data_IF_169376259185
#
_entry.id   IF_169376259185
#
_cell.length_a   1.000
_cell.length_b   1.000
_cell.length_c   1.000
_cell.angle_alpha   90.00
_cell.angle_beta   90.00
_cell.angle_gamma   90.00
#
_symmetry.space_group_name_H-M   'P 1'
#
loop_
_entity.id
_entity.type
_entity.pdbx_description
1 polymer ?
#
# COMPACT_ATOMS: atom_id res chain seq x y z
N UNK A 1 14.36 -12.68 7.17
CA UNK A 1 14.70 -12.07 6.26
C UNK A 1 13.58 -12.31 5.10
N UNK A 2 12.82 -11.36 4.08
CA UNK A 2 11.81 -12.78 3.56
C UNK A 2 12.47 -13.42 2.71
N UNK A 3 11.67 -14.68 2.43
CA UNK A 3 11.85 -15.33 1.19
C UNK A 3 10.89 -15.68 0.40
N UNK A 4 11.15 -15.93 -1.04
CA UNK A 4 10.21 -15.94 -2.40
C UNK A 4 9.69 -17.67 -1.97
N UNK A 5 8.36 -17.96 -2.30
CA UNK A 5 8.22 -19.36 -2.26
C UNK A 5 8.07 -19.51 -3.36
N UNK A 6 8.33 -20.94 -3.59
CA UNK A 6 8.21 -21.92 -4.66
C UNK A 6 7.47 -23.23 -4.21
N UNK A 7 6.97 -23.61 -3.76
CA UNK A 7 6.51 -25.24 -3.42
C UNK A 7 5.17 -24.52 -4.13
N UNK A 8 4.68 -25.09 -5.51
CA UNK A 8 3.45 -25.58 -6.03
C UNK A 8 2.71 -25.49 -5.15
N UNK A 9 2.25 -26.27 -3.95
CA UNK A 9 1.16 -26.38 -3.25
C UNK A 9 1.16 -24.69 -2.25
N UNK A 10 2.74 -24.62 -1.69
CA UNK A 10 1.93 -23.46 -1.26
C UNK A 10 1.61 -21.78 -1.83
N UNK A 11 1.82 -21.78 -3.28
CA UNK A 11 1.52 -21.06 -3.99
C UNK A 11 -0.31 -21.13 -4.31
N UNK A 12 -0.77 -22.65 -4.93
CA UNK A 12 -2.04 -22.72 -5.10
C UNK A 12 -2.68 -22.47 -3.51
N UNK A 13 -2.34 -22.73 -2.47
CA UNK A 13 -3.02 -22.97 -1.35
C UNK A 13 -2.96 -21.02 -1.10
N UNK A 14 -2.38 -20.13 -0.98
CA UNK A 14 -2.33 -19.22 -1.10
C UNK A 14 -3.35 -18.31 -2.48
N UNK A 15 -3.75 -18.97 -3.65
CA UNK A 15 -4.60 -18.57 -4.85
C UNK A 15 -5.69 -19.24 -4.27
N UNK A 16 -6.13 -19.73 -3.47
CA UNK A 16 -7.08 -20.33 -3.28
C UNK A 16 -7.92 -19.34 -1.98
N UNK A 17 -6.61 -19.06 -1.16
CA UNK A 17 -7.21 -18.10 -0.06
C UNK A 17 -7.62 -16.83 -0.53
N UNK A 18 -6.42 -16.04 -1.77
CA UNK A 18 -6.86 -14.81 -2.49
C UNK A 18 -8.63 -15.05 -2.85
N UNK A 19 -8.80 -15.87 -3.74
CA UNK A 19 -10.08 -16.08 -3.97
C UNK A 19 -11.34 -16.18 -3.35
N UNK A 20 -10.94 -16.83 -2.02
CA UNK A 20 -12.02 -16.57 -1.08
C UNK A 20 -12.00 -15.54 -0.48
N UNK A 21 -10.93 -14.67 -0.22
CA UNK A 21 -11.04 -13.03 0.31
C UNK A 21 -11.35 -12.24 -0.46
N UNK A 22 -10.88 -12.13 -1.86
CA UNK A 22 -11.66 -11.24 -3.08
C UNK A 22 -12.77 -11.63 -3.49
N UNK A 23 -13.74 -12.13 -2.78
CA UNK A 23 -15.07 -12.32 -3.14
C UNK A 23 -16.01 -11.09 -3.10
N UNK A 24 -16.67 -11.25 -4.03
CA UNK A 24 -17.56 -9.90 -4.58
C UNK A 24 -18.36 -9.95 -5.20
N UNK A 25 -19.31 -9.01 -6.05
CA UNK A 25 -20.27 -9.25 -6.95
C UNK A 25 -19.85 -9.99 -8.29
N UNK A 26 -20.30 -11.03 -8.63
CA UNK A 26 -19.91 -11.55 -10.27
C UNK A 26 -20.32 -10.59 -11.12
N UNK A 27 -19.23 -10.09 -12.21
CA UNK A 27 -19.78 -9.84 -13.74
C UNK A 27 -19.41 -10.92 -14.52
N UNK A 28 -20.48 -11.13 -15.27
CA UNK A 28 -20.37 -11.96 -16.47
C UNK A 28 -20.09 -11.29 -17.56
N UNK A 29 -18.99 -12.36 -18.64
CA UNK A 29 -19.34 -11.76 -20.29
C UNK A 29 -18.46 -10.65 -20.56
N UNK A 30 -17.70 -9.74 -19.67
CA UNK A 30 -16.97 -8.60 -19.36
C UNK A 30 -15.78 -9.19 -20.59
N UNK A 31 -15.67 -7.93 -21.54
CA UNK A 31 -14.89 -8.13 -22.51
C UNK A 31 -13.10 -7.58 -22.11
N UNK A 32 -12.17 -8.22 -21.59
CA UNK A 32 -11.38 -7.45 -21.08
C UNK A 32 -9.86 -7.53 -21.87
N UNK A 33 -9.22 -6.30 -21.90
CA UNK A 33 -8.05 -5.57 -22.26
C UNK A 33 -7.11 -5.45 -21.19
N UNK A 34 -5.69 -5.70 -22.38
CA UNK A 34 -4.64 -4.91 -21.40
C UNK A 34 -3.70 -5.01 -22.29
N UNK A 35 -2.73 -3.59 -22.48
CA UNK A 35 -1.91 -3.19 -23.27
C UNK A 35 -0.87 -4.19 -23.51
N UNK A 36 -0.62 -4.15 -24.70
CA UNK A 36 0.28 -5.46 -25.65
C UNK A 36 -0.38 -6.59 -25.96
N UNK A 37 -1.63 -7.01 -25.41
CA UNK A 37 -2.50 -7.96 -25.67
C UNK A 37 -3.56 -7.84 -26.07
N UNK A 38 -4.42 -9.08 -26.68
CA UNK A 38 -5.53 -8.74 -27.50
C UNK A 38 -6.89 -8.78 -26.21
N UNK A 39 -7.98 -9.12 -27.05
CA UNK A 39 -9.26 -8.84 -25.78
C UNK A 39 -9.72 -10.44 -25.58
N UNK A 40 -10.14 -10.24 -24.15
CA UNK A 40 -10.22 -11.84 -23.67
C UNK A 40 -11.66 -11.94 -22.73
N UNK A 41 -12.56 -12.61 -23.17
CA UNK A 41 -13.97 -12.54 -22.56
C UNK A 41 -14.31 -13.43 -21.53
N UNK A 42 -14.70 -12.84 -20.60
CA UNK A 42 -15.46 -13.89 -19.45
C UNK A 42 -15.73 -12.93 -18.20
N UNK A 43 -15.32 -13.85 -17.05
CA UNK A 43 -15.91 -13.06 -15.72
C UNK A 43 -15.16 -12.57 -14.93
N UNK A 44 -15.40 -11.46 -14.42
CA UNK A 44 -14.93 -10.76 -13.07
C UNK A 44 -15.63 -10.81 -11.91
N UNK A 45 -14.76 -10.47 -10.64
CA UNK A 45 -15.45 -9.92 -9.59
C UNK A 45 -15.26 -8.57 -9.12
N UNK A 46 -16.24 -7.79 -8.94
CA UNK A 46 -16.09 -6.59 -8.60
C UNK A 46 -16.54 -6.25 -7.42
N UNK A 47 -15.31 -5.61 -6.63
CA UNK A 47 -14.99 -5.19 -4.95
C UNK A 47 -15.80 -3.74 -5.32
N UNK A 48 -17.05 -3.50 -4.53
CA UNK A 48 -17.79 -2.47 -5.03
C UNK A 48 -16.89 -1.28 -3.74
N UNK A 49 -16.36 -1.82 -2.43
CA UNK A 49 -16.39 -0.87 -1.48
C UNK A 49 -14.49 -0.09 -1.52
N UNK A 50 -14.04 -1.40 -2.32
CA UNK A 50 -12.44 -1.12 -2.91
C UNK A 50 -12.66 -0.53 -4.21
N UNK A 51 -13.48 -0.61 -5.07
CA UNK A 51 -13.38 0.18 -6.51
C UNK A 51 -12.42 -0.69 -7.60
N UNK A 52 -12.40 -2.09 -7.24
CA UNK A 52 -11.74 -2.77 -8.00
C UNK A 52 -12.10 -3.85 -8.62
N UNK A 53 -12.02 -4.29 -9.93
CA UNK A 53 -12.05 -5.67 -10.40
C UNK A 53 -11.14 -6.65 -10.12
N UNK A 54 -11.29 -7.67 -10.37
CA UNK A 54 -10.05 -9.06 -10.04
C UNK A 54 -10.55 -10.17 -11.43
N UNK A 55 -9.85 -10.83 -11.78
CA UNK A 55 -9.98 -12.06 -12.30
C UNK A 55 -8.78 -12.99 -12.38
N UNK A 56 -8.95 -14.09 -12.28
CA UNK A 56 -7.80 -15.15 -11.67
C UNK A 56 -8.08 -16.15 -13.06
N UNK A 57 -6.92 -16.14 -13.80
CA UNK A 57 -7.04 -17.07 -14.80
C UNK A 57 -5.65 -18.37 -15.24
N UNK A 58 -5.37 -19.49 -15.41
CA UNK A 58 -4.64 -20.07 -15.13
C UNK A 58 -4.64 -21.40 -15.92
N UNK A 59 -5.73 -20.99 -17.20
CA UNK A 59 -6.04 -22.00 -17.86
C UNK A 59 -4.85 -21.32 -19.67
N UNK A 60 -5.02 -19.90 -19.78
CA UNK A 60 -4.53 -19.57 -21.16
C UNK A 60 -3.08 -19.24 -20.88
N UNK A 61 -2.44 -19.51 -19.57
CA UNK A 61 -0.79 -19.25 -19.97
C UNK A 61 -0.13 -20.11 -19.13
N UNK A 62 0.02 -21.77 -19.27
CA UNK A 62 0.59 -23.05 -18.59
C UNK A 62 1.55 -22.51 -17.69
N UNK A 63 2.19 -22.62 -16.82
CA UNK A 63 2.87 -22.70 -15.71
C UNK A 63 3.06 -21.47 -14.96
N UNK A 64 1.48 -20.69 -14.78
CA UNK A 64 1.15 -19.20 -14.35
C UNK A 64 -0.03 -19.20 -13.79
N UNK A 65 -0.28 -18.46 -12.80
CA UNK A 65 -1.61 -17.78 -12.60
C UNK A 65 -1.65 -16.19 -12.86
N UNK A 66 -2.50 -16.40 -13.72
CA UNK A 66 -2.86 -14.63 -14.22
C UNK A 66 -3.71 -13.95 -13.38
N UNK A 67 -3.59 -12.78 -12.36
CA UNK A 67 -4.11 -12.64 -11.48
C UNK A 67 -4.33 -11.00 -12.19
N UNK A 68 -5.07 -10.61 -12.50
CA UNK A 68 -5.87 -9.13 -13.34
C UNK A 68 -6.28 -8.49 -12.67
N UNK A 69 -5.93 -7.06 -12.49
CA UNK A 69 -7.30 -6.30 -11.87
C UNK A 69 -7.54 -5.01 -12.55
N UNK A 70 -8.41 -4.59 -12.33
CA UNK A 70 -8.82 -2.94 -13.20
C UNK A 70 -9.40 -2.35 -12.28
N UNK A 71 -9.17 -1.47 -11.96
CA UNK A 71 -9.86 -0.05 -11.36
C UNK A 71 -11.09 0.24 -11.88
N UNK A 72 -12.08 0.11 -11.08
CA UNK A 72 -13.81 0.28 -11.23
C UNK A 72 -14.60 1.22 -9.62
N UNK A 73 -14.42 2.04 -9.91
CA UNK A 73 -15.37 2.93 -8.75
C UNK A 73 -16.90 2.86 -8.71
N UNK A 74 -16.95 2.67 -10.09
CA UNK A 74 -18.65 1.89 -10.65
C UNK A 74 -18.61 0.96 -10.66
N UNK A 75 -19.62 0.35 -10.83
CA UNK A 75 -20.18 -0.98 -11.65
C UNK A 75 -19.70 -1.20 -13.22
N UNK A 76 -18.76 -2.21 -13.34
CA UNK A 76 -18.11 -2.55 -14.20
C UNK A 76 -19.08 -2.69 -15.38
N UNK A 77 -18.42 -2.29 -16.87
CA UNK A 77 -19.31 -2.32 -17.97
C UNK A 77 -19.30 -3.73 -18.45
N UNK A 78 -19.74 -3.94 -19.46
CA UNK A 78 -19.49 -4.92 -20.90
C UNK A 78 -18.00 -5.02 -20.92
N UNK A 79 -17.45 -3.91 -20.83
CA UNK A 79 -16.10 -3.89 -21.58
C UNK A 79 -14.93 -2.92 -20.45
N UNK A 80 -14.00 -3.92 -20.17
CA UNK A 80 -13.26 -3.35 -18.79
C UNK A 80 -11.40 -3.51 -19.30
N UNK A 81 -10.28 -2.88 -19.02
CA UNK A 81 -9.07 -3.03 -18.91
C UNK A 81 -8.69 -2.85 -17.77
N UNK A 82 -7.96 -4.11 -17.98
CA UNK A 82 -6.96 -4.04 -16.70
C UNK A 82 -5.87 -3.33 -16.26
N UNK A 83 -5.81 -2.85 -15.43
CA UNK A 83 -5.04 -1.90 -14.70
C UNK A 83 -3.69 -2.49 -14.22
N UNK A 84 -3.26 -3.59 -13.87
CA UNK A 84 -2.56 -4.04 -13.57
C UNK A 84 -2.84 -5.64 -13.45
N UNK A 85 -1.05 -6.61 -13.48
CA UNK A 85 -1.38 -7.98 -12.87
C UNK A 85 -0.68 -7.91 -12.28
N UNK A 86 -0.63 -9.18 -11.01
CA UNK A 86 0.09 -9.77 -10.41
C UNK A 86 0.34 -11.29 -10.61
N UNK A 87 0.76 -11.53 -11.63
CA UNK A 87 0.90 -12.71 -12.34
C UNK A 87 2.16 -13.50 -10.99
N UNK A 88 1.67 -14.91 -10.66
CA UNK A 88 2.03 -15.69 -9.79
C UNK A 88 2.88 -16.61 -10.92
N UNK A 89 3.83 -17.62 -10.52
CA UNK A 89 4.33 -18.79 -11.18
C UNK A 89 3.58 -20.09 -10.68
N UNK A 90 3.28 -21.27 -11.30
CA UNK A 90 2.64 -22.27 -11.03
C UNK A 90 3.15 -23.30 -9.78
N UNK A 91 4.63 -22.98 -9.88
CA UNK A 91 5.75 -23.72 -9.47
C UNK A 91 6.66 -22.64 -9.36
N UNK A 92 8.13 -23.22 -8.68
CA UNK A 92 9.09 -22.51 -8.58
C UNK A 92 8.89 -20.88 -8.65
N UNK A 93 10.36 -20.58 -8.90
CA UNK A 93 10.27 -18.74 -8.92
C UNK A 93 10.82 -18.49 -10.38
N UNK A 94 9.93 -17.23 -10.62
CA UNK A 94 10.26 -16.95 -11.85
C UNK A 94 10.10 -15.19 -11.85
N UNK A 95 11.67 -14.82 -11.97
CA UNK A 95 12.04 -12.98 -11.88
C UNK A 95 11.20 -12.67 -13.02
N UNK A 96 10.85 -12.86 -13.99
CA UNK A 96 10.39 -12.33 -15.16
C UNK A 96 8.98 -11.73 -14.76
N UNK A 97 8.23 -12.59 -14.08
CA UNK A 97 6.37 -12.27 -13.27
C UNK A 97 6.77 -10.88 -12.34
N UNK A 98 5.83 -10.26 -12.85
CA UNK A 98 5.74 -8.91 -11.96
C UNK A 98 5.33 -9.20 -10.49
N UNK A 99 4.14 -10.62 -9.81
CA UNK A 99 4.17 -11.02 -8.89
C UNK A 99 5.01 -11.75 -8.46
N UNK A 100 4.83 -11.76 -7.03
CA UNK A 100 5.81 -13.40 -6.30
C UNK A 100 4.79 -13.16 -4.48
N UNK A 101 4.82 -14.57 -4.55
CA UNK A 101 4.56 -14.68 -3.05
C UNK A 101 6.19 -14.97 -2.13
N UNK A 102 5.75 -13.85 -0.71
CA UNK A 102 7.35 -14.26 -0.32
C UNK A 102 6.53 -14.25 1.36
N UNK A 103 7.75 -15.21 2.46
CA UNK A 103 7.46 -15.77 3.52
C UNK A 103 8.16 -14.85 4.42
N UNK A 104 8.01 -14.47 5.62
CA UNK A 104 8.40 -13.85 6.58
C UNK A 104 9.11 -15.27 7.55
N UNK A 105 10.22 -14.62 8.49
CA UNK A 105 10.91 -15.63 9.06
C UNK A 105 9.80 -16.70 10.58
N UNK A 106 8.56 -16.29 10.47
CA UNK A 106 7.12 -16.51 11.38
C UNK A 106 6.49 -17.24 10.35
N UNK A 107 6.68 -16.92 9.03
CA UNK A 107 5.80 -18.16 7.89
C UNK A 107 4.80 -17.60 7.63
N UNK A 108 4.71 -16.23 7.73
CA UNK A 108 3.84 -15.34 7.03
C UNK A 108 3.87 -14.95 5.94
N UNK A 109 2.96 -15.47 4.88
CA UNK A 109 2.50 -15.09 3.47
C UNK A 109 2.14 -13.71 3.13
N UNK A 110 3.13 -13.46 2.06
CA UNK A 110 2.69 -11.74 1.99
C UNK A 110 2.64 -11.85 0.48
N UNK A 111 1.94 -11.06 -0.81
CA UNK A 111 1.51 -10.91 -2.04
C UNK A 111 2.81 -9.74 -2.32
N UNK A 112 3.97 -10.09 -3.05
CA UNK A 112 4.66 -9.39 -3.39
C UNK A 112 4.37 -8.83 -5.06
N UNK A 113 4.86 -7.52 -5.17
CA UNK A 113 5.02 -7.31 -6.52
C UNK A 113 6.88 -6.50 -6.78
N UNK A 114 7.29 -6.46 -8.37
CA UNK A 114 8.32 -6.55 -8.32
C UNK A 114 8.82 -4.83 -9.13
N UNK A 115 7.38 -4.37 -8.88
CA UNK A 115 7.20 -2.43 -9.37
C UNK A 115 7.42 -2.96 -11.44
N UNK A 116 7.62 -4.07 -11.49
CA UNK A 116 7.25 -4.40 -13.27
C UNK A 116 5.37 -3.80 -13.70
N UNK A 117 4.81 -3.09 -14.42
CA UNK A 117 4.15 -2.78 -15.14
C UNK A 117 4.24 -2.36 -16.51
N UNK A 118 3.27 -3.45 -16.88
CA UNK A 118 3.10 -2.94 -18.07
C UNK A 118 2.23 -2.07 -19.15
N UNK A 119 2.17 -1.66 -20.29
CA UNK A 119 1.31 -0.77 -21.07
C UNK A 119 1.47 0.35 -20.89
N UNK A 120 2.62 1.06 -20.33
CA UNK A 120 2.79 2.71 -20.18
C UNK A 120 3.32 3.12 -21.69
N UNK A 121 3.11 4.23 -22.25
CA UNK A 121 3.99 4.65 -23.46
C UNK A 121 5.25 4.57 -23.12
N UNK A 122 6.02 4.94 -24.05
CA UNK A 122 7.56 4.95 -24.26
C UNK A 122 8.05 5.82 -22.86
N UNK A 123 8.97 5.61 -22.60
CA UNK A 123 9.23 6.05 -21.09
C UNK A 123 8.76 5.49 -19.56
N UNK A 124 7.76 4.94 -19.72
CA UNK A 124 7.09 4.18 -18.26
C UNK A 124 7.70 3.04 -17.84
N UNK A 125 8.82 3.39 -17.50
CA UNK A 125 9.73 1.68 -17.02
C UNK A 125 9.94 1.08 -15.63
N UNK A 126 9.86 0.64 -15.37
CA UNK A 126 9.98 -0.40 -13.87
C UNK A 126 10.48 0.94 -12.97
N UNK A 127 11.67 1.38 -13.47
CA UNK A 127 12.47 2.30 -12.26
C UNK A 127 11.58 3.54 -11.97
N UNK A 128 10.39 4.42 -13.20
CA UNK A 128 9.96 5.44 -12.97
C UNK A 128 8.79 5.00 -11.92
N UNK A 129 7.96 3.74 -11.98
CA UNK A 129 7.20 3.06 -11.23
C UNK A 129 7.18 3.20 -9.99
N UNK A 130 9.02 2.55 -9.95
CA UNK A 130 9.43 2.46 -8.35
C UNK A 130 9.79 3.80 -7.72
N UNK A 131 10.28 4.75 -8.45
CA UNK A 131 10.41 6.19 -7.80
C UNK A 131 8.92 6.73 -7.66
N UNK A 132 7.86 6.46 -8.06
CA UNK A 132 6.67 7.10 -8.11
C UNK A 132 6.24 6.33 -6.50
N UNK A 133 6.30 4.84 -6.16
CA UNK A 133 6.19 4.44 -5.14
C UNK A 133 7.15 4.43 -4.33
N UNK A 134 8.61 5.29 -4.10
CA UNK A 134 9.45 5.51 -3.15
C UNK A 134 9.16 5.10 -1.55
N UNK A 135 7.91 5.94 -1.24
CA UNK A 135 7.29 5.50 0.04
C UNK A 135 6.97 4.34 0.35
N UNK A 136 7.08 3.69 -0.30
CA UNK A 136 5.90 2.58 -0.37
C UNK A 136 7.22 1.24 0.64
N UNK A 137 6.45 0.27 0.63
CA UNK A 137 7.05 -1.12 1.39
C UNK A 137 7.73 -1.97 0.90
N UNK A 138 8.77 -1.26 0.18
CA UNK A 138 10.23 -2.36 -0.71
C UNK A 138 10.70 -2.96 0.63
N UNK A 139 11.18 -4.41 0.21
CA UNK A 139 11.49 -5.53 0.97
C UNK A 139 12.51 -5.89 0.38
N UNK A 140 13.56 -6.30 1.08
CA UNK A 140 14.59 -7.08 0.62
C UNK A 140 14.39 -8.96 0.92
N UNK A 141 14.25 -9.26 -0.45
CA UNK A 141 13.86 -10.92 -0.32
C UNK A 141 14.76 -11.84 -0.63
N UNK A 142 14.71 -13.11 -0.39
CA UNK A 142 15.89 -14.08 -0.64
C UNK A 142 15.54 -14.97 -1.80
N UNK A 143 16.28 -14.99 -3.07
CA UNK A 143 15.50 -16.29 -4.25
C UNK A 143 16.11 -17.56 -3.59
N UNK A 144 15.63 -18.14 -4.58
CA UNK A 144 16.07 -19.91 -4.03
C UNK A 144 17.41 -20.17 -4.52
N UNK A 145 17.69 -19.12 -5.93
CA UNK A 145 19.23 -18.97 -6.20
C UNK A 145 20.47 -18.45 -5.51
N UNK A 146 19.81 -18.27 -4.05
CA UNK A 146 20.81 -17.37 -3.24
C UNK A 146 20.80 -16.00 -3.70
N UNK A 147 19.91 -15.62 -4.95
CA UNK A 147 20.88 -14.19 -4.96
C UNK A 147 19.26 -13.26 -4.00
N UNK A 148 19.85 -12.14 -3.98
CA UNK A 148 18.86 -11.15 -3.54
C UNK A 148 18.49 -10.25 -4.45
N UNK A 149 16.72 -9.83 -4.08
CA UNK A 149 16.44 -8.83 -5.40
C UNK A 149 15.04 -7.58 -3.88
N UNK A 150 14.64 -6.97 -4.75
CA UNK A 150 13.87 -5.99 -3.84
C UNK A 150 12.39 -5.94 -4.17
N UNK A 151 11.32 -6.31 -3.48
CA UNK A 151 9.87 -6.41 -3.81
C UNK A 151 9.14 -5.28 -3.11
N UNK A 152 8.04 -4.84 -3.90
CA UNK A 152 7.11 -4.07 -2.36
C UNK A 152 6.20 -5.32 -2.07
N UNK A 153 5.82 -4.91 -1.05
CA UNK A 153 4.69 -5.71 -0.46
C UNK A 153 3.60 -5.13 -0.60
N UNK A 154 2.36 -6.08 -0.99
CA UNK A 154 1.30 -5.46 -1.23
C UNK A 154 0.09 -5.61 0.18
N UNK A 155 -0.06 -6.87 0.46
CA UNK A 155 -0.50 -7.46 1.64
C UNK A 155 -0.30 -8.62 2.39
N UNK A 156 -0.28 -8.78 3.50
CA UNK A 156 -0.14 -10.45 4.31
C UNK A 156 -1.89 -11.23 3.21
N UNK A 157 -1.51 -12.00 3.18
CA UNK A 157 -2.72 -12.81 2.24
C UNK A 157 -3.02 -13.31 3.55
N UNK A 158 -2.84 -13.47 4.63
CA UNK A 158 -4.10 -13.89 5.90
C UNK A 158 -4.29 -12.57 6.62
N UNK A 159 -3.84 -11.69 6.28
CA UNK A 159 -4.44 -10.40 7.08
C UNK A 159 -5.77 -10.02 6.65
N UNK A 160 -6.47 -9.20 7.94
CA UNK A 160 -7.70 -9.32 7.66
C UNK A 160 -7.85 -7.63 6.53
N UNK A 161 -6.99 -6.95 6.65
CA UNK A 161 -7.19 -5.65 5.66
C UNK A 161 -6.73 -6.10 3.56
N UNK A 162 -6.41 -6.89 3.80
CA UNK A 162 -5.55 -7.99 2.26
C UNK A 162 -6.68 -7.34 1.41
N UNK A 163 -7.53 -7.73 1.04
CA UNK A 163 -8.73 -6.64 -0.06
C UNK A 163 -8.01 -5.36 -0.14
N UNK A 164 -8.58 -4.79 1.25
CA UNK A 164 -8.31 -3.33 0.90
C UNK A 164 -6.96 -2.86 0.44
N UNK A 165 -5.70 -3.40 0.84
CA UNK A 165 -4.83 -3.15 0.66
C UNK A 165 -3.89 -3.39 -1.11
N UNK A 166 -4.88 -4.63 -1.96
CA UNK A 166 -5.01 -4.68 -3.19
C UNK A 166 -5.44 -3.76 -3.68
N UNK A 167 -6.51 -2.95 -3.33
CA UNK A 167 -7.66 -2.11 -3.90
C UNK A 167 -6.37 -0.90 -4.13
N UNK A 168 -5.93 -0.51 -2.72
CA UNK A 168 -4.73 0.88 -3.21
C UNK A 168 -3.70 0.05 -3.28
N UNK A 169 -3.15 -0.84 -3.96
CA UNK A 169 -1.98 -1.11 -5.15
C UNK A 169 -2.93 -0.84 -6.61
N UNK A 170 -3.45 -1.12 -6.73
CA UNK A 170 -4.74 -1.52 -8.20
C UNK A 170 -4.56 0.17 -8.28
N UNK A 171 -5.25 1.17 -7.34
CA UNK A 171 -5.74 2.73 -7.73
C UNK A 171 -4.05 3.45 -7.31
N UNK A 172 -2.77 2.87 -7.29
CA UNK A 172 -1.50 3.49 -7.19
C UNK A 172 -1.26 3.20 -8.83
N UNK A 173 -1.24 1.78 -9.25
CA UNK A 173 -0.96 1.93 -10.53
C UNK A 173 -2.37 2.41 -11.51
N UNK A 174 -3.18 3.06 -11.06
CA UNK A 174 -3.87 3.44 -12.14
C UNK A 174 -3.92 5.33 -12.06
N UNK A 175 -3.25 5.51 -11.23
CA UNK A 175 -2.96 6.80 -10.73
C UNK A 175 -1.92 7.54 -11.70
N UNK A 176 -1.14 6.55 -11.52
CA UNK A 176 0.53 6.50 -12.34
C UNK A 176 0.63 6.29 -13.36
N UNK A 177 -0.48 5.31 -13.89
CA UNK A 177 -1.27 5.59 -15.31
C UNK A 177 -1.56 6.46 -16.53
N UNK A 178 -2.37 7.49 -15.19
CA UNK A 178 -3.21 8.79 -15.73
C UNK A 178 -2.17 10.13 -15.54
N UNK A 179 -0.79 10.12 -14.87
CA UNK A 179 -0.44 11.39 -14.89
C UNK A 179 0.14 12.12 -15.82
N UNK A 180 -0.28 11.37 -16.96
CA UNK A 180 0.46 12.00 -18.53
C UNK A 180 -0.61 12.62 -19.27
N UNK A 181 -2.19 12.30 -19.28
CA UNK A 181 -3.33 13.03 -19.68
C UNK A 181 -3.58 14.60 -19.32
N UNK A 182 -3.56 15.65 -20.33
CA UNK A 182 -3.76 16.81 -19.77
C UNK A 182 -5.09 16.95 -19.46
N UNK A 183 -5.18 16.26 -18.08
CA UNK A 183 -6.27 17.10 -17.01
C UNK A 183 -5.98 16.57 -15.75
N UNK A 184 -5.79 17.85 -15.16
CA UNK A 184 -5.90 17.97 -13.28
C UNK A 184 -4.99 16.29 -13.12
N UNK A 185 -3.58 16.30 -12.79
CA UNK A 185 -3.03 15.30 -12.15
C UNK A 185 -3.60 15.53 -10.51
N UNK A 186 -4.12 14.29 -10.30
CA UNK A 186 -4.83 14.07 -8.91
C UNK A 186 -3.90 13.64 -7.56
N UNK A 187 -3.64 14.91 -6.90
CA UNK A 187 -2.45 14.98 -5.91
C UNK A 187 -2.38 13.33 -5.72
N UNK A 188 -0.96 12.55 -5.63
CA UNK A 188 -0.54 11.92 -4.79
C UNK A 188 -1.21 11.44 -3.12
N UNK A 189 -1.66 10.45 -2.69
CA UNK A 189 -1.72 10.15 -1.48
C UNK A 189 -0.60 10.30 -0.72
N UNK A 190 -0.70 11.03 0.55
CA UNK A 190 0.12 11.61 1.18
C UNK A 190 1.36 10.30 1.51
N UNK A 191 0.87 9.19 1.52
CA UNK A 191 2.06 7.74 1.78
C UNK A 191 2.90 7.51 0.35
N UNK A 192 2.30 8.05 -0.46
CA UNK A 192 3.09 7.64 -1.77
C UNK A 192 4.15 8.88 -1.74
N UNK A 193 4.40 9.63 -1.43
CA UNK A 193 5.13 10.67 -1.34
C UNK A 193 6.15 10.36 -0.07
N UNK A 194 5.70 10.18 0.86
CA UNK A 194 6.34 10.29 2.19
C UNK A 194 7.62 9.18 1.67
N UNK A 195 8.67 10.04 1.96
CA UNK A 195 10.17 9.42 2.56
C UNK A 195 10.43 8.57 3.44
N UNK A 196 10.27 7.12 2.95
CA UNK A 196 10.53 6.08 3.98
C UNK A 196 12.08 6.46 4.11
N UNK A 197 12.99 6.60 5.24
CA UNK A 197 14.39 6.50 5.69
C UNK A 197 14.23 5.30 5.29
N UNK A 198 15.54 4.87 4.47
CA UNK A 198 15.65 3.49 4.20
C UNK A 198 16.50 2.28 5.36
N UNK A 199 17.06 3.23 5.93
CA UNK A 199 16.91 2.33 7.65
C UNK A 199 15.90 1.99 8.36
N UNK A 200 14.88 2.59 8.49
CA UNK A 200 13.47 2.11 8.93
C UNK A 200 12.69 0.71 8.95
N UNK A 201 12.91 0.97 7.27
CA UNK A 201 12.13 -0.12 6.76
C UNK A 201 12.42 -1.76 7.38
N UNK A 202 13.49 -2.02 7.94
CA UNK A 202 13.71 -2.99 8.46
C UNK A 202 13.72 -3.34 9.89
N UNK A 203 13.50 -2.27 10.57
CA UNK A 203 12.91 -1.91 11.69
C UNK A 203 11.17 -2.29 12.12
N UNK A 204 10.47 -1.85 10.83
CA UNK A 204 9.19 -2.30 10.73
C UNK A 204 8.71 -3.55 10.64
N UNK A 205 7.50 -4.54 11.25
CA UNK A 205 7.11 -5.68 11.02
C UNK A 205 6.70 -5.54 9.57
N UNK A 206 6.66 -6.57 8.11
CA UNK A 206 5.97 -6.39 7.03
C UNK A 206 4.71 -6.46 7.26
N UNK A 207 4.20 -7.16 7.92
CA UNK A 207 2.07 -6.65 8.38
C UNK A 207 1.70 -5.52 8.20
N UNK A 208 2.98 -4.67 9.56
CA UNK A 208 2.71 -3.47 10.03
C UNK A 208 2.90 -2.22 8.87
N UNK A 209 4.40 -2.30 8.13
CA UNK A 209 4.53 -1.86 6.76
C UNK A 209 3.78 -1.98 5.47
N UNK A 210 2.36 -3.24 5.42
CA UNK A 210 1.77 -2.94 4.65
C UNK A 210 0.09 -2.27 5.23
N UNK A 211 0.13 -2.13 6.62
CA UNK A 211 -1.10 -1.35 6.93
C UNK A 211 -0.70 0.06 7.03
N UNK A 212 0.71 0.63 6.94
CA UNK A 212 1.36 2.25 6.71
C UNK A 212 0.85 3.09 5.73
N UNK A 213 0.43 2.35 4.63
CA UNK A 213 -0.29 3.24 3.63
C UNK A 213 -1.88 2.96 3.69
N UNK A 214 -2.49 2.48 4.52
CA UNK A 214 -4.09 2.43 4.48
C UNK A 214 -4.06 4.00 5.79
N UNK A 215 -2.80 4.24 6.51
CA UNK A 215 -3.26 4.77 7.37
C UNK A 215 -3.18 5.95 6.91
N UNK A 216 -1.44 6.47 6.19
CA UNK A 216 -1.25 7.26 5.68
C UNK A 216 -2.58 7.94 4.41
N UNK A 217 -3.39 6.98 3.55
CA UNK A 217 -4.29 7.64 3.15
C UNK A 217 -5.05 8.21 3.82
N UNK A 218 -5.61 7.44 4.73
CA UNK A 218 -6.46 8.30 5.68
C UNK A 218 -6.56 8.93 6.46
N UNK A 219 -5.52 9.73 6.91
CA UNK A 219 -4.94 11.01 7.75
C UNK A 219 -4.62 12.24 6.53
N UNK A 220 -3.81 12.00 5.24
CA UNK A 220 -4.09 12.23 4.06
C UNK A 220 -5.57 13.05 3.31
N UNK A 221 -6.93 12.05 3.63
CA UNK A 221 -7.92 12.53 3.74
C UNK A 221 -8.74 13.00 4.89
N UNK A 222 -8.26 13.04 6.06
CA UNK A 222 -8.47 13.73 7.01
C UNK A 222 -7.89 15.37 7.23
N UNK A 223 -6.95 15.36 6.56
CA UNK A 223 -6.13 16.54 6.45
C UNK A 223 -6.87 17.92 5.35
N UNK A 224 -7.11 17.05 4.25
CA UNK A 224 -7.81 17.42 3.55
C UNK A 224 -9.08 18.07 3.56
N UNK A 225 -9.67 17.23 4.40
CA UNK A 225 -10.81 17.80 4.41
C UNK A 225 -11.12 18.92 5.73
N UNK A 226 -10.11 18.93 6.38
CA UNK A 226 -9.23 20.16 7.44
C UNK A 226 -8.61 21.46 6.47
N UNK A 227 -8.47 21.58 4.82
CA UNK A 227 -8.27 22.50 4.26
C UNK A 227 -6.18 22.24 4.77
N UNK A 228 -6.19 21.67 5.21
CA UNK A 228 -5.04 21.23 5.71
C UNK A 228 -3.55 20.39 4.88
N UNK A 229 -3.71 20.40 3.62
CA UNK A 229 -3.15 19.50 2.49
C UNK A 229 -1.88 20.34 2.09
N UNK A 230 -0.54 19.63 2.48
CA UNK A 230 0.34 20.27 2.43
C UNK A 230 1.10 18.85 1.00
N UNK A 231 2.26 20.04 0.43
CA UNK A 231 3.09 18.87 -0.81
C UNK A 231 3.86 18.15 -0.45
N UNK A 232 3.83 17.76 0.87
CA UNK A 232 5.00 16.89 1.18
C UNK A 232 5.12 15.78 2.37
N UNK A 233 5.24 14.74 2.50
CA UNK A 233 5.30 14.05 3.88
C UNK A 233 6.60 13.77 4.99
N UNK A 234 6.16 12.79 6.07
CA UNK A 234 4.79 13.09 6.74
C UNK A 234 4.16 14.10 7.41
N UNK A 235 3.37 14.92 6.13
CA UNK A 235 2.70 15.73 7.04
C UNK A 235 2.96 17.05 7.48
N UNK A 236 3.39 17.92 6.87
CA UNK A 236 3.41 19.28 7.57
C UNK A 236 2.02 19.10 6.75
N UNK A 237 1.10 19.50 7.64
CA UNK A 237 -0.27 20.27 7.28
C UNK A 237 0.04 21.86 7.82
N UNK A 238 0.26 23.12 6.45
CA UNK A 238 0.03 24.01 6.67
C UNK A 238 -0.97 24.93 6.37
N UNK A 239 -1.33 25.66 6.69
CA UNK A 239 -2.47 26.54 6.31
C UNK A 239 -1.85 28.37 7.44
N UNK A 240 -1.46 29.17 6.94
CA UNK A 240 -0.45 30.24 7.59
C UNK A 240 0.30 30.01 9.04
N UNK A 241 0.29 31.00 10.31
CA UNK A 241 1.01 30.27 11.32
C UNK A 241 0.64 28.98 12.60
N UNK A 242 -0.22 28.01 11.89
CA UNK A 242 -0.60 27.36 12.72
C UNK A 242 -0.23 25.42 11.74
N UNK A 243 1.11 25.44 11.44
CA UNK A 243 2.05 24.56 11.37
C UNK A 243 1.79 22.97 11.95
N UNK A 244 1.45 22.47 11.70
CA UNK A 244 1.63 20.87 12.26
C UNK A 244 2.88 20.00 11.20
N UNK A 245 3.77 19.33 12.66
CA UNK A 245 4.95 18.37 12.18
C UNK A 245 3.82 16.90 12.38
N UNK A 246 3.57 15.82 11.83
CA UNK A 246 2.43 14.66 12.14
C UNK A 246 3.68 13.41 11.69
N UNK A 247 4.08 12.70 13.04
CA UNK A 247 4.54 11.27 12.73
C UNK A 247 3.33 10.23 12.71
N UNK A 248 4.03 9.38 12.09
CA UNK A 248 2.61 8.07 12.16
C UNK A 248 3.52 7.10 12.57
N UNK A 249 3.26 6.55 13.50
CA UNK A 249 3.83 5.04 14.18
C UNK A 249 2.50 3.42 14.20
N UNK A 250 3.21 2.59 13.61
CA UNK A 250 2.52 1.15 12.95
C UNK A 250 2.53 0.27 14.15
N UNK A 251 3.83 0.73 14.87
CA UNK A 251 4.26 -0.08 15.92
C UNK A 251 3.93 0.14 17.43
N UNK A 252 4.05 -0.76 18.32
CA UNK A 252 4.23 -0.31 19.94
C UNK A 252 5.22 -0.90 20.48
N UNK A 253 6.58 -1.45 20.34
CA UNK A 253 8.19 -1.93 20.27
C UNK A 253 8.78 -0.24 21.03
N UNK A 254 9.28 0.02 21.71
CA UNK A 254 9.68 1.12 22.47
C UNK A 254 10.94 1.93 21.59
N UNK A 255 11.95 0.80 21.00
CA UNK A 255 12.77 1.52 20.24
C UNK A 255 11.89 2.10 19.06
N UNK A 256 10.56 1.70 18.19
CA UNK A 256 10.09 2.38 17.24
C UNK A 256 9.40 3.68 17.46
N UNK A 257 9.16 3.70 19.06
CA UNK A 257 8.22 4.67 19.70
C UNK A 257 8.94 5.84 19.50
N UNK A 258 10.15 5.03 20.60
CA UNK A 258 11.52 6.67 20.91
C UNK A 258 11.87 6.53 19.31
N UNK A 259 12.08 6.33 18.32
CA UNK A 259 12.74 6.44 16.96
C UNK A 259 11.78 7.66 16.76
N UNK A 260 10.60 7.03 16.50
CA UNK A 260 9.52 8.07 16.10
C UNK A 260 9.09 9.50 16.32
N UNK A 261 9.09 9.37 18.15
CA UNK A 261 9.57 10.39 18.62
C UNK A 261 10.43 11.21 18.54
N UNK A 262 11.05 10.68 18.69
CA UNK A 262 13.41 11.53 18.09
C UNK A 262 12.87 12.26 16.81
N UNK A 263 12.28 11.46 15.80
CA UNK A 263 12.38 12.06 14.53
C UNK A 263 10.93 13.28 14.34
N UNK A 264 9.80 13.15 14.98
CA UNK A 264 9.31 14.02 15.42
C UNK A 264 9.76 15.30 15.55
N UNK A 265 10.23 15.38 16.68
CA UNK A 265 10.86 16.81 17.85
C UNK A 265 11.52 17.13 16.87
N UNK A 266 12.75 16.43 16.52
CA UNK A 266 13.63 16.79 15.28
C UNK A 266 13.24 17.84 14.40
N UNK A 267 12.08 17.51 13.42
CA UNK A 267 11.31 18.08 12.17
C UNK A 267 10.51 19.10 12.92
N UNK A 268 9.74 19.12 14.00
CA UNK A 268 9.23 20.57 14.68
C UNK A 268 10.33 21.15 15.22
N UNK A 269 11.57 21.04 15.29
CA UNK A 269 12.57 22.18 15.53
C UNK A 269 13.13 22.58 14.42
N UNK A 270 13.06 22.01 12.91
CA UNK A 270 13.21 22.41 11.93
C UNK A 270 12.48 23.15 11.11
N UNK A 271 11.03 22.84 11.37
CA UNK A 271 9.65 23.67 10.86
C UNK A 271 9.52 24.67 11.66
N UNK A 272 9.95 25.44 12.76
CA UNK A 272 10.08 26.73 13.40
C UNK A 272 9.44 26.53 14.75
N UNK A 273 9.53 27.43 15.64
CA UNK A 273 8.87 27.74 17.18
C UNK A 273 7.31 27.57 17.08
N UNK A 274 6.52 27.59 15.86
CA UNK A 274 5.03 27.78 15.69
C UNK A 274 4.50 26.65 15.46
N UNK A 275 5.29 25.44 15.27
CA UNK A 275 5.21 24.28 14.48
C UNK A 275 4.21 23.41 15.80
N UNK A 276 3.19 22.56 16.15
CA UNK A 276 3.08 21.63 16.87
C UNK A 276 3.23 20.35 16.56
N UNK A 277 4.01 19.50 17.34
CA UNK A 277 4.35 17.99 17.09
C UNK A 277 2.87 17.73 17.44
N UNK A 278 2.75 16.94 16.36
CA UNK A 278 1.52 15.58 16.42
C UNK A 278 2.19 14.24 16.06
N UNK A 279 2.13 13.28 17.28
CA UNK A 279 2.49 11.98 17.12
C UNK A 279 1.16 10.96 17.31
N UNK A 280 0.89 10.31 16.07
CA UNK A 280 -0.23 9.57 15.81
C UNK A 280 0.16 8.13 16.30
N UNK A 281 0.05 7.32 16.95
CA UNK A 281 -0.01 5.63 17.31
C UNK A 281 -1.44 4.99 17.78
N UNK A 282 -0.64 3.60 17.53
CA UNK A 282 -1.78 3.19 17.93
C UNK A 282 -2.22 3.15 19.51
N UNK A 283 -3.69 2.63 19.42
CA UNK A 283 -4.86 2.40 20.57
C UNK A 283 -3.73 1.98 21.99
N UNK A 284 -3.01 0.90 21.24
CA UNK A 284 -2.15 0.34 22.31
C UNK A 284 -1.03 0.58 22.90
N UNK A 285 0.07 1.78 22.29
CA UNK A 285 1.15 2.08 22.93
C UNK A 285 0.72 3.76 23.38
N UNK A 286 -0.66 4.27 23.69
CA UNK A 286 -1.48 5.33 24.38
C UNK A 286 -1.17 5.31 25.28
N UNK A 287 -1.26 4.70 26.33
CA UNK A 287 -0.71 4.68 27.65
C UNK A 287 1.06 4.78 28.03
N UNK A 288 1.89 4.31 27.00
CA UNK A 288 3.00 4.10 27.29
C UNK A 288 3.72 5.61 26.92
N UNK A 289 2.63 6.71 26.36
CA UNK A 289 3.12 7.94 25.97
C UNK A 289 2.85 9.34 26.25
N UNK A 290 1.34 8.62 27.21
CA UNK A 290 0.88 9.54 27.65
C UNK A 290 1.46 11.16 28.77
N UNK A 291 2.37 10.58 29.03
CA UNK A 291 3.25 11.84 29.89
C UNK A 291 3.33 12.60 28.95
N UNK A 292 3.92 12.23 27.46
CA UNK A 292 4.33 13.24 26.64
C UNK A 292 3.75 14.82 25.72
N UNK A 293 2.46 14.42 26.04
CA UNK A 293 0.94 15.10 26.12
C UNK A 293 1.77 16.60 27.47
N UNK A 294 2.26 16.25 28.63
CA UNK A 294 3.19 17.73 29.22
C UNK A 294 3.88 18.05 28.65
N UNK A 295 4.62 17.53 27.60
CA UNK A 295 5.76 18.11 26.94
C UNK A 295 5.41 18.69 25.79
N UNK A 296 3.78 19.01 25.54
CA UNK A 296 3.62 20.12 24.55
C UNK A 296 3.77 18.76 23.46
N UNK A 297 3.76 17.87 23.26
CA UNK A 297 3.37 16.56 21.72
C UNK A 297 1.40 16.35 22.01
N UNK A 298 1.12 16.40 21.07
CA UNK A 298 0.03 16.10 20.69
C UNK A 298 -0.38 14.61 20.04
N UNK A 299 -1.20 13.82 21.13
CA UNK A 299 -1.08 12.40 20.87
C UNK A 299 -2.46 12.81 20.31
N UNK A 300 -2.25 11.65 18.87
CA UNK A 300 -3.74 11.18 18.23
C UNK A 300 -3.39 9.59 18.13
N UNK A 301 -4.68 9.30 19.00
CA UNK A 301 -4.64 7.49 18.50
C UNK A 301 -5.43 6.86 17.59
N UNK A 302 -5.17 5.56 17.00
CA UNK A 302 -5.92 5.11 16.20
C UNK A 302 -5.87 3.54 16.30
N UNK A 303 -7.23 3.02 16.00
CA UNK A 303 -7.22 1.96 15.90
C UNK A 303 -8.48 0.89 14.96
N UNK A 304 -8.21 -0.29 14.43
CA UNK A 304 -8.78 -0.77 13.32
C UNK A 304 -10.45 -1.02 14.03
N UNK A 305 -11.30 -0.06 12.92
CA UNK A 305 -12.38 -0.37 13.10
C UNK A 305 -12.88 -1.67 11.75
N UNK A 306 -13.37 -2.70 11.09
CA UNK A 306 -13.11 -3.39 10.70
C UNK A 306 -11.61 -3.74 9.33
N UNK A 307 -11.31 -3.10 8.04
CA UNK A 307 -10.65 -2.66 6.96
C UNK A 307 -10.01 -1.14 7.57
N UNK A 308 -10.62 -0.52 8.29
CA UNK A 308 -10.42 1.41 7.83
C UNK A 308 -9.85 1.42 9.29
N UNK A 309 -9.11 2.66 9.43
CA UNK A 309 -8.45 3.25 10.39
C UNK A 309 -9.51 4.39 11.33
N UNK A 310 -9.36 4.11 12.41
CA UNK A 310 -10.27 5.27 13.15
C UNK A 310 -9.38 5.98 14.36
N UNK A 311 -9.23 7.09 14.01
CA UNK A 311 -8.51 8.45 14.78
C UNK A 311 -9.28 9.23 15.75
N UNK A 312 -8.59 8.65 17.27
CA UNK A 312 -9.11 9.16 18.19
C UNK A 312 -8.48 10.72 18.70
N UNK A 313 -8.96 11.66 18.64
CA UNK A 313 -8.35 12.96 19.19
C UNK A 313 -7.80 13.33 17.84
N UNK A 314 -8.15 13.22 16.69
CA UNK A 314 -7.79 13.67 15.36
C UNK A 314 -7.96 15.11 15.15
N UNK A 315 -9.53 15.37 15.05
CA UNK A 315 -10.12 16.35 14.86
C UNK A 315 -9.46 17.58 15.84
N UNK A 316 -9.22 17.39 17.18
CA UNK A 316 -9.30 18.37 18.15
C UNK A 316 -7.66 18.55 18.42
N UNK A 317 -6.69 17.88 17.53
CA UNK A 317 -5.16 18.38 16.84
C UNK A 317 -5.14 18.90 15.63
N UNK A 318 -6.49 19.11 15.04
CA UNK A 318 -6.26 19.69 13.80
C UNK A 318 -6.97 21.20 13.68
N UNK A 319 -7.50 21.37 14.49
CA UNK A 319 -8.13 22.86 15.06
C UNK A 319 -9.67 22.82 15.05
#
# INVERSE_FOLDING_TARGET
>A
MLEVVTGAWSIASAIRRLRRRLAGLPVRGVSITWHGGGAVRGDIVWLREEGFWWRHDNLRHPGRHSLMFGHAPQIPSLSESATCEINLPAKGADRRLAGALVRDDAGHLYLAHSGKIGGGRAGRHRQAFRAFLAGASWRAVRWPDGRQGELLLIAPIEGPRLVRQIGRFVQAVHRYKQQDGDGDALPLPAAWVAPQDAGLVDLEPPAAACDRGLLLDALGEALVRHGLAGNAPPLFAADGHDRRVIELVTETSAAALEHRLGRLLLRNAQAGAAAQPVLVVPDAAASTLAALSQHGVTLVRYRWRGARPVFVGLEAALG
#
